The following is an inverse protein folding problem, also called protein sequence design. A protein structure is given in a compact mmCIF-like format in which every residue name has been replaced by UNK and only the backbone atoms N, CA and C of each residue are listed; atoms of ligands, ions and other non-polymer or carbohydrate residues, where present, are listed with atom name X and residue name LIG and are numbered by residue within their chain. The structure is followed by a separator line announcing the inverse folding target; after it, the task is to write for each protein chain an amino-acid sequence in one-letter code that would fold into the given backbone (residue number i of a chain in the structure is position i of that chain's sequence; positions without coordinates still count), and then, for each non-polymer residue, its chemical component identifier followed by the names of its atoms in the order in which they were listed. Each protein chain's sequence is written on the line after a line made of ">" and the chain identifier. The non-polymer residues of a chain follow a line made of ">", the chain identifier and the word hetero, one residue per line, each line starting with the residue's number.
data_IF_875141687944
#
_entry.id   IF_875141687944
#
_cell.length_a   1.000
_cell.length_b   1.000
_cell.length_c   1.000
_cell.angle_alpha   90.00
_cell.angle_beta   90.00
_cell.angle_gamma   90.00
#
_symmetry.space_group_name_H-M   'P 1'
#
loop_
_entity.id
_entity.type
_entity.pdbx_description
1 polymer ?
#
# COMPACT_ATOMS: atom_id res chain seq x y z
N UNK A 1 27.24 11.06 54.37
CA UNK A 1 25.93 11.83 54.22
C UNK A 1 25.89 12.45 53.04
N UNK A 2 26.54 13.58 52.81
CA UNK A 2 26.95 14.73 51.37
C UNK A 2 26.82 13.97 50.49
N UNK A 3 27.76 13.44 50.07
CA UNK A 3 28.23 12.29 48.81
C UNK A 3 26.70 11.56 48.24
N UNK A 4 26.02 10.69 49.11
CA UNK A 4 25.06 9.82 48.69
C UNK A 4 24.27 10.46 48.24
N UNK A 5 23.45 11.88 48.65
CA UNK A 5 22.63 12.46 48.60
C UNK A 5 22.85 12.72 46.87
N UNK A 6 24.14 13.47 46.57
CA UNK A 6 24.51 14.00 45.54
C UNK A 6 24.52 12.87 44.06
N UNK A 7 24.91 11.68 44.86
CA UNK A 7 24.73 10.62 43.86
C UNK A 7 23.11 10.38 43.44
N UNK A 8 22.30 10.36 44.61
CA UNK A 8 20.92 10.12 44.23
C UNK A 8 20.67 10.66 43.16
N UNK A 9 20.88 12.43 43.76
CA UNK A 9 20.15 13.49 42.82
C UNK A 9 20.63 12.89 41.59
N UNK A 10 21.73 12.77 40.91
CA UNK A 10 22.39 12.66 39.79
C UNK A 10 21.56 11.69 39.11
N UNK A 11 21.72 10.36 39.79
CA UNK A 11 20.90 9.20 38.94
C UNK A 11 19.29 8.99 39.08
N UNK A 12 18.67 10.21 39.72
CA UNK A 12 17.21 10.55 39.62
C UNK A 12 17.54 11.57 38.50
N UNK A 13 18.14 12.15 37.97
CA UNK A 13 18.12 13.30 37.12
C UNK A 13 18.92 12.83 35.52
N UNK A 14 19.49 11.68 35.46
CA UNK A 14 19.95 11.05 34.51
C UNK A 14 18.68 10.16 34.19
N UNK A 15 18.27 9.43 34.89
CA UNK A 15 16.76 8.60 35.02
C UNK A 15 15.61 9.35 34.40
N UNK A 16 15.79 10.36 34.29
CA UNK A 16 14.65 11.68 33.85
C UNK A 16 15.12 11.88 32.60
N UNK A 17 16.17 12.40 32.44
CA UNK A 17 16.90 12.51 31.17
C UNK A 17 17.00 11.62 29.88
N UNK A 18 16.99 10.41 30.60
CA UNK A 18 17.24 9.12 29.66
C UNK A 18 15.63 8.71 29.08
N UNK A 19 14.46 9.05 30.31
CA UNK A 19 12.98 8.94 30.15
C UNK A 19 12.85 9.77 29.07
N UNK A 20 13.00 11.04 29.06
CA UNK A 20 12.34 12.31 28.45
C UNK A 20 12.85 11.87 27.06
N UNK A 21 14.71 11.55 26.57
CA UNK A 21 15.45 11.31 25.49
C UNK A 21 13.99 9.81 24.93
N UNK A 22 14.02 9.08 25.28
CA UNK A 22 13.26 7.76 25.02
C UNK A 22 11.99 8.19 24.57
N UNK A 23 11.23 8.86 25.48
CA UNK A 23 9.63 9.42 24.58
C UNK A 23 10.23 10.48 23.33
N UNK A 24 11.09 10.96 23.58
CA UNK A 24 10.89 12.01 22.07
C UNK A 24 11.76 11.00 20.99
N UNK A 25 12.22 10.12 21.33
CA UNK A 25 12.93 9.11 20.19
C UNK A 25 11.66 8.34 19.66
N UNK A 26 10.78 7.99 20.25
CA UNK A 26 9.66 7.04 20.16
C UNK A 26 8.61 7.95 19.31
N UNK A 27 8.85 9.14 19.42
CA UNK A 27 8.07 9.92 18.82
C UNK A 27 8.02 10.68 17.44
N UNK A 28 9.85 10.96 17.31
CA UNK A 28 9.85 10.68 16.09
C UNK A 28 10.23 9.73 15.19
N UNK A 29 10.56 8.31 15.46
CA UNK A 29 10.78 7.09 14.84
C UNK A 29 8.76 7.12 14.66
N UNK A 30 8.40 7.06 14.96
CA UNK A 30 6.32 6.99 14.61
C UNK A 30 6.14 8.11 13.67
N UNK A 31 6.68 8.82 13.67
CA UNK A 31 6.72 10.09 12.15
C UNK A 31 7.94 9.93 10.96
N UNK A 32 9.01 9.66 11.27
CA UNK A 32 9.95 9.12 10.25
C UNK A 32 9.07 7.74 9.72
N UNK A 33 8.78 6.97 10.10
CA UNK A 33 7.84 6.02 9.59
C UNK A 33 7.17 6.28 8.53
N UNK A 34 5.71 7.09 9.41
CA UNK A 34 5.34 7.61 8.33
C UNK A 34 5.46 7.94 7.10
N UNK A 35 6.22 9.23 7.13
CA UNK A 35 6.50 10.01 6.40
C UNK A 35 7.73 8.77 5.02
N UNK A 36 8.62 8.36 5.65
CA UNK A 36 9.09 6.84 4.93
C UNK A 36 8.30 6.48 3.99
N UNK A 37 7.58 5.57 4.61
CA UNK A 37 6.56 5.06 3.67
C UNK A 37 5.29 5.78 3.07
N UNK A 38 4.90 6.94 2.96
CA UNK A 38 4.27 8.15 2.19
C UNK A 38 5.28 8.01 1.09
N UNK A 39 6.25 8.66 1.35
CA UNK A 39 7.57 8.32 0.13
C UNK A 39 7.41 7.29 -0.77
N UNK A 40 7.70 6.21 -0.01
CA UNK A 40 7.89 5.40 -0.82
C UNK A 40 6.69 5.07 -1.45
N UNK A 41 5.43 5.10 -0.66
CA UNK A 41 4.47 4.75 -1.92
C UNK A 41 3.80 5.75 -3.13
N UNK A 42 4.45 6.79 -2.79
CA UNK A 42 4.86 7.71 -3.64
C UNK A 42 5.68 7.57 -4.93
N UNK A 43 7.01 7.06 -4.11
CA UNK A 43 8.11 6.13 -5.60
C UNK A 43 7.13 5.22 -6.41
N UNK A 44 6.39 4.27 -5.71
CA UNK A 44 5.71 2.97 -6.41
C UNK A 44 5.07 3.49 -7.78
N UNK A 45 3.81 4.94 -6.75
CA UNK A 45 3.30 5.50 -8.13
C UNK A 45 3.49 5.88 -9.30
N UNK A 46 4.67 7.00 -9.00
CA UNK A 46 5.48 7.50 -10.14
C UNK A 46 6.14 6.27 -10.81
N UNK A 47 6.77 5.32 -10.53
CA UNK A 47 7.28 4.28 -11.27
C UNK A 47 5.82 3.29 -12.52
N UNK A 48 4.95 2.74 -11.92
CA UNK A 48 3.91 2.88 -12.55
C UNK A 48 3.98 4.20 -13.94
N UNK A 49 3.11 5.18 -13.32
CA UNK A 49 3.59 6.05 -14.26
C UNK A 49 4.47 6.19 -15.28
N UNK A 50 5.62 5.82 -14.87
CA UNK A 50 6.90 5.65 -15.89
C UNK A 50 6.65 4.56 -16.67
N UNK A 51 6.42 3.74 -16.13
CA UNK A 51 6.02 2.06 -16.77
C UNK A 51 5.03 2.54 -17.87
N UNK A 52 3.67 3.25 -17.47
CA UNK A 52 3.06 3.60 -18.72
C UNK A 52 3.40 4.28 -20.00
N UNK A 53 4.21 5.48 -19.48
CA UNK A 53 5.12 6.57 -20.43
C UNK A 53 5.84 5.41 -21.56
N UNK A 54 6.72 4.59 -20.88
CA UNK A 54 7.61 3.70 -21.53
C UNK A 54 6.81 2.89 -22.34
N UNK A 55 5.93 1.80 -21.93
CA UNK A 55 5.21 0.98 -22.48
C UNK A 55 3.69 1.48 -22.65
N UNK A 56 2.99 2.74 -23.90
CA UNK A 56 1.58 2.51 -23.73
C UNK A 56 0.87 1.36 -23.65
N UNK A 57 1.40 0.53 -24.69
CA UNK A 57 0.22 -0.82 -24.65
C UNK A 57 0.08 -1.14 -23.19
N UNK A 58 0.59 -1.40 -22.06
CA UNK A 58 0.44 -1.46 -20.72
C UNK A 58 -1.21 -0.47 -20.37
N UNK A 59 -1.48 0.45 -20.81
CA UNK A 59 -2.58 1.18 -20.41
C UNK A 59 -4.12 -0.09 -21.03
N UNK A 60 -3.64 -1.56 -21.54
CA UNK A 60 -4.79 -2.42 -22.56
C UNK A 60 -5.19 -3.39 -20.98
N UNK A 61 -4.53 -3.17 -19.88
CA UNK A 61 -5.12 -3.92 -19.05
C UNK A 61 -6.37 -3.08 -18.63
N UNK A 62 -6.63 -1.93 -18.52
CA UNK A 62 -7.82 -1.54 -18.58
C UNK A 62 -9.07 -1.52 -19.41
N UNK A 63 -10.36 -2.00 -19.58
CA UNK A 63 -10.82 -2.97 -20.07
C UNK A 63 -11.70 -1.79 -21.08
N UNK A 64 -12.28 -0.25 -20.39
CA UNK A 64 -12.71 0.97 -20.94
C UNK A 64 -11.33 1.42 -22.14
N UNK A 65 -9.95 1.08 -21.86
CA UNK A 65 -9.24 1.78 -22.75
C UNK A 65 -9.13 1.94 -24.02
N UNK A 66 -8.87 2.82 -24.81
CA UNK A 66 -8.86 2.75 -26.70
C UNK A 66 -8.12 1.93 -27.14
N UNK A 67 -6.50 1.76 -26.18
CA UNK A 67 -5.64 0.84 -26.68
C UNK A 67 -6.00 -0.73 -25.99
N UNK A 68 -7.15 -1.05 -25.46
CA UNK A 68 -7.22 -2.26 -25.34
C UNK A 68 -8.11 -2.67 -26.73
N UNK A 69 -8.42 -1.95 -27.22
CA UNK A 69 -9.12 -3.05 -28.30
C UNK A 69 -7.96 -2.67 -29.47
N UNK A 70 -6.80 -2.39 -29.81
CA UNK A 70 -6.04 -2.57 -30.90
C UNK A 70 -5.14 -3.10 -30.58
N UNK A 71 -4.67 -3.69 -29.50
CA UNK A 71 -3.81 -4.47 -29.36
C UNK A 71 -3.45 -5.75 -29.82
N UNK A 72 -2.42 -6.20 -30.44
CA UNK A 72 -2.33 -7.83 -30.45
C UNK A 72 -1.86 -8.28 -29.91
N UNK A 73 -2.44 -9.54 -30.09
CA UNK A 73 -2.59 -10.77 -29.07
C UNK A 73 -1.53 -11.74 -29.02
N UNK A 74 -0.38 -11.28 -28.88
CA UNK A 74 0.86 -12.33 -28.62
C UNK A 74 1.29 -12.83 -27.40
N UNK A 75 1.45 -13.74 -27.19
CA UNK A 75 2.11 -14.13 -25.75
C UNK A 75 3.02 -13.56 -24.90
N UNK A 76 3.60 -12.72 -25.38
CA UNK A 76 4.47 -11.98 -24.82
C UNK A 76 3.88 -11.05 -24.44
N UNK A 77 2.95 -9.89 -25.27
CA UNK A 77 2.27 -8.96 -24.64
C UNK A 77 0.97 -9.63 -23.70
N UNK A 78 0.63 -10.57 -23.76
CA UNK A 78 -0.05 -11.50 -22.42
C UNK A 78 0.88 -10.97 -21.12
N UNK A 79 1.69 -11.87 -21.62
CA UNK A 79 2.59 -11.88 -20.33
C UNK A 79 3.35 -10.66 -19.76
N UNK A 80 3.13 -9.84 -20.83
CA UNK A 80 3.85 -8.32 -20.06
C UNK A 80 2.66 -7.90 -19.29
N UNK A 81 1.41 -7.70 -19.67
CA UNK A 81 -0.13 -7.21 -19.01
C UNK A 81 -0.12 -8.05 -17.75
N UNK A 82 0.15 -9.12 -17.62
CA UNK A 82 -0.05 -10.08 -16.37
C UNK A 82 0.78 -9.79 -15.38
N UNK A 83 2.13 -9.45 -15.65
CA UNK A 83 3.18 -9.18 -14.63
C UNK A 83 3.13 -7.53 -14.45
N UNK A 84 2.39 -6.76 -15.11
CA UNK A 84 1.78 -5.71 -14.54
C UNK A 84 0.92 -5.45 -13.74
N UNK A 85 -0.32 -6.60 -13.90
CA UNK A 85 -1.19 -6.83 -13.27
C UNK A 85 -0.30 -7.37 -11.55
N UNK A 86 0.43 -7.77 -12.00
CA UNK A 86 1.06 -8.54 -10.23
C UNK A 86 1.59 -7.68 -10.01
N UNK A 87 2.17 -6.92 -10.47
CA UNK A 87 2.89 -5.30 -9.71
C UNK A 87 1.83 -4.58 -9.04
N UNK A 88 0.49 -4.42 -9.58
CA UNK A 88 -0.38 -3.54 -9.26
C UNK A 88 -0.71 -4.25 -7.82
N UNK A 89 -0.88 -5.78 -7.83
CA UNK A 89 -1.44 -6.57 -6.52
C UNK A 89 -0.32 -6.56 -5.59
N UNK A 90 0.79 -6.25 -5.53
CA UNK A 90 1.61 -5.91 -5.05
C UNK A 90 1.94 -5.14 -4.21
N UNK A 91 1.65 -3.85 -5.05
CA UNK A 91 1.97 -2.73 -4.24
C UNK A 91 0.55 -2.27 -3.71
N UNK A 92 -0.56 -3.03 -3.86
CA UNK A 92 -1.67 -3.10 -3.36
C UNK A 92 -1.20 -3.33 -1.77
N UNK A 93 -0.63 -4.58 -1.84
CA UNK A 93 -0.80 -5.59 -0.56
C UNK A 93 0.50 -4.86 0.49
N UNK A 94 1.54 -3.83 0.06
CA UNK A 94 2.53 -2.98 0.70
C UNK A 94 1.33 -1.96 1.56
N UNK A 95 0.89 -0.97 0.61
CA UNK A 95 -0.37 0.17 1.10
C UNK A 95 -0.79 -0.66 2.08
N UNK A 96 -1.75 -1.96 2.18
CA UNK A 96 -2.61 -2.32 2.58
C UNK A 96 -1.92 -2.45 4.42
N UNK A 97 -1.00 -3.38 4.05
CA UNK A 97 -0.15 -3.83 4.97
C UNK A 97 0.35 -2.16 5.81
N UNK A 98 0.88 -1.28 5.44
CA UNK A 98 1.20 -0.12 5.81
C UNK A 98 0.06 0.12 7.16
N UNK A 99 -1.33 0.30 6.50
CA UNK A 99 -2.12 0.94 6.71
C UNK A 99 -2.92 -0.19 7.76
N UNK A 100 -2.88 -1.55 7.82
CA UNK A 100 -3.61 -2.44 8.81
C UNK A 100 -3.09 -2.66 9.71
N UNK A 101 -1.36 -2.86 9.47
CA UNK A 101 -0.95 -4.53 10.46
C UNK A 101 0.56 -3.12 11.11
N UNK A 102 1.02 -1.90 10.93
CA UNK A 102 2.21 -0.77 11.11
C UNK A 102 2.27 0.02 11.97
N UNK A 103 1.01 0.88 11.38
CA UNK A 103 0.29 1.99 11.82
C UNK A 103 -1.23 2.06 13.04
N UNK A 104 -0.62 3.02 14.23
CA UNK A 104 -2.51 3.66 14.71
C UNK A 104 -3.29 4.28 13.71
N UNK A 105 -3.88 3.93 13.20
CA UNK A 105 -4.41 5.12 12.47
C UNK A 105 -4.92 6.42 12.98
N UNK A 106 -4.53 7.58 12.66
CA UNK A 106 -5.19 8.96 13.22
C UNK A 106 -5.96 9.32 11.99
N UNK A 107 -6.68 10.54 12.25
CA UNK A 107 -7.58 10.81 11.13
C UNK A 107 -7.02 11.22 10.03
N UNK A 108 -6.40 11.77 9.68
CA UNK A 108 -5.34 11.94 8.44
C UNK A 108 -4.67 10.55 7.92
N UNK A 109 -4.30 9.63 8.17
CA UNK A 109 -4.68 8.56 8.01
C UNK A 109 -5.32 7.37 7.84
N UNK A 110 -6.89 8.51 8.44
CA UNK A 110 -7.91 7.42 7.72
C UNK A 110 -8.24 7.81 6.33
N UNK A 111 -7.81 9.24 5.81
CA UNK A 111 -8.22 10.16 4.31
C UNK A 111 -7.39 9.73 3.70
N UNK A 112 -6.60 9.52 4.19
CA UNK A 112 -5.47 8.55 3.06
C UNK A 112 -5.55 7.37 2.70
N UNK A 113 -5.66 6.21 3.67
CA UNK A 113 -6.18 4.83 3.00
C UNK A 113 -7.58 5.21 2.80
N UNK A 114 -8.89 6.05 2.58
CA UNK A 114 -9.82 6.29 1.97
C UNK A 114 -9.30 6.29 0.32
N UNK A 115 -8.14 7.10 -0.08
CA UNK A 115 -8.07 7.75 -1.27
C UNK A 115 -7.19 6.13 -2.08
N UNK A 116 -6.65 5.53 -1.12
CA UNK A 116 -5.97 3.73 -1.37
C UNK A 116 -7.23 3.00 -1.98
N UNK A 117 -8.18 2.64 -0.86
CA UNK A 117 -9.10 1.96 -0.86
C UNK A 117 -10.06 2.45 -2.29
N UNK A 118 -10.02 3.86 -2.42
CA UNK A 118 -11.41 4.01 -3.64
C UNK A 118 -10.51 4.09 -5.29
N UNK A 119 -8.70 4.02 -4.93
CA UNK A 119 -7.61 3.59 -6.26
C UNK A 119 -7.72 2.21 -6.47
N UNK A 120 -7.99 1.25 -5.57
CA UNK A 120 -7.75 -0.09 -5.42
C UNK A 120 -9.09 -0.41 -6.07
N UNK A 121 -10.52 0.14 -5.39
CA UNK A 121 -11.82 -0.22 -6.04
C UNK A 121 -11.72 0.37 -7.06
N UNK A 122 -11.21 0.90 -8.17
CA UNK A 122 -11.04 1.57 -9.51
C UNK A 122 -10.11 1.23 -10.26
N UNK A 123 -9.23 0.40 -10.08
CA UNK A 123 -8.17 -0.55 -11.01
C UNK A 123 -9.04 -1.86 -10.79
N UNK A 124 -9.54 -2.62 -10.06
CA UNK A 124 -10.32 -3.81 -9.90
C UNK A 124 -11.09 -3.28 -10.96
N UNK A 125 -12.49 -2.37 -10.78
CA UNK A 125 -13.38 -2.21 -11.93
C UNK A 125 -13.35 -1.93 -13.31
N UNK A 126 -12.23 -1.19 -13.74
CA UNK A 126 -11.79 -1.21 -14.77
C UNK A 126 -10.97 -2.65 -16.03
N UNK A 127 -10.74 -3.39 -14.42
CA UNK A 127 -9.11 -4.87 -14.97
C UNK A 127 -10.49 -6.03 -14.82
N UNK A 128 -10.91 -6.33 -15.82
CA UNK A 128 -11.76 -7.54 -15.66
C UNK A 128 -10.26 -8.84 -15.19
N UNK A 129 -9.52 -8.48 -15.79
CA UNK A 129 -8.52 -9.66 -15.72
C UNK A 129 -7.38 -9.92 -14.74
N UNK A 130 -7.56 -8.65 -13.89
CA UNK A 130 -6.93 -8.53 -12.82
C UNK A 130 -7.89 -8.91 -11.48
N UNK A 131 -9.01 -9.27 -12.28
CA UNK A 131 -9.88 -9.84 -10.86
C UNK A 131 -10.39 -11.42 -10.77
N UNK A 132 -9.75 -11.65 -12.21
CA UNK A 132 -9.84 -13.26 -12.29
C UNK A 132 -8.17 -13.83 -11.97
N UNK A 133 -7.53 -12.87 -12.43
CA UNK A 133 -6.17 -13.56 -11.64
C UNK A 133 -5.67 -13.10 -9.79
N UNK A 134 -6.64 -12.31 -9.59
CA UNK A 134 -6.49 -12.15 -8.04
C UNK A 134 -7.42 -13.54 -7.67
N UNK A 135 -8.73 -13.99 -8.36
CA UNK A 135 -9.18 -15.14 -7.65
C UNK A 135 -8.74 -16.27 -7.68
N UNK A 136 -7.71 -16.63 -8.67
CA UNK A 136 -6.89 -17.43 -8.66
C UNK A 136 -5.51 -17.44 -7.96
N UNK A 137 -5.17 -16.33 -7.88
CA UNK A 137 -3.80 -15.81 -6.70
C UNK A 137 -4.06 -16.01 -5.28
N UNK A 138 -5.44 -15.43 -4.77
CA UNK A 138 -5.51 -15.15 -3.65
C UNK A 138 -5.08 -15.77 -2.28
N UNK A 139 -4.57 -16.93 -2.68
CA UNK A 139 -3.91 -17.72 -1.46
C UNK A 139 -2.39 -17.30 -1.49
N UNK A 140 -2.05 -17.03 -2.42
CA UNK A 140 -0.24 -16.68 -2.31
C UNK A 140 -0.24 -15.25 -1.02
N UNK A 141 -1.18 -14.71 -0.83
CA UNK A 141 -1.08 -13.08 -0.28
C UNK A 141 -1.71 -13.55 1.40
N UNK A 142 -1.20 -12.74 2.47
CA UNK A 142 -1.96 -13.23 3.47
C UNK A 142 -3.57 -12.72 3.66
N UNK A 143 -3.93 -13.79 4.44
CA UNK A 143 -5.71 -13.86 4.59
C UNK A 143 -6.31 -12.64 4.34
N UNK A 144 -5.86 -11.36 5.37
CA UNK A 144 -7.10 -10.32 5.77
C UNK A 144 -6.85 -8.92 4.41
N UNK A 145 -5.70 -9.18 3.47
CA UNK A 145 -5.09 -8.56 2.34
C UNK A 145 -6.30 -9.59 1.29
N UNK A 146 -6.28 -10.87 0.95
CA UNK A 146 -7.21 -11.55 0.04
C UNK A 146 -8.56 -11.23 0.32
N UNK A 147 -8.73 -11.42 1.49
CA UNK A 147 -10.24 -10.90 1.90
C UNK A 147 -10.99 -10.14 1.58
N UNK A 148 -9.97 -8.63 2.00
CA UNK A 148 -10.18 -7.23 1.48
C UNK A 148 -10.20 -7.72 0.27
N UNK A 149 -9.28 -7.47 -0.87
CA UNK A 149 -9.54 -7.82 -2.15
C UNK A 149 -10.88 -8.26 -2.67
N UNK A 150 -10.91 -9.79 -2.52
CA UNK A 150 -12.12 -10.96 -2.68
C UNK A 150 -13.47 -10.04 -1.97
N UNK A 151 -13.35 -9.43 -1.47
CA UNK A 151 -15.06 -8.22 -0.92
C UNK A 151 -15.10 -7.35 -1.98
N UNK A 152 -13.95 -6.30 -2.06
CA UNK A 152 -13.93 -5.32 -3.24
C UNK A 152 -14.22 -6.09 -4.68
N UNK A 153 -13.59 -7.51 -5.25
CA UNK A 153 -14.48 -7.77 -6.63
C UNK A 153 -16.24 -8.48 -6.55
N UNK A 154 -16.08 -8.78 -4.99
CA UNK A 154 -17.71 -9.14 -4.84
C UNK A 154 -18.19 -8.06 -4.94
N UNK A 155 -18.25 -7.19 -4.63
CA UNK A 155 -18.70 -5.99 -4.57
C UNK A 155 -19.36 -5.18 -6.10
N UNK A 156 -18.31 -4.89 -6.54
CA UNK A 156 -17.77 -5.14 -8.26
C UNK A 156 -18.55 -5.31 -8.76
N UNK A 157 -18.95 -6.89 -9.01
CA UNK A 157 -19.22 -8.26 -9.84
C UNK A 157 -20.92 -7.83 -9.35
N UNK A 158 -21.16 -7.71 -8.46
CA UNK A 158 -22.54 -7.25 -7.37
C UNK A 158 -23.42 -6.17 -8.37
N UNK A 159 -22.69 -5.08 -8.39
CA UNK A 159 -23.10 -3.84 -8.97
C UNK A 159 -23.41 -3.65 -10.46
N UNK A 160 -22.77 -4.77 -10.98
CA UNK A 160 -22.73 -4.69 -12.54
C UNK A 160 -23.59 -6.05 -13.07
N UNK A 161 -24.22 -6.24 -12.31
CA UNK A 161 -25.93 -7.13 -12.30
C UNK A 161 -27.27 -6.52 -12.49
N UNK A 162 -26.85 -5.08 -11.94
CA UNK A 162 -28.13 -4.54 -12.21
C UNK A 162 -28.06 -3.35 -13.16
#
# INVERSE_FOLDING_TARGET
>A
MATSTITLILSITSLLISGMVAVITYRYNRITIRNAARLEHNKLLLEIDHMYIEDPDLWSIYDDHPIAKHIEKTPLKKGKKEAFIYYYINFFDIIFDFYHKQIYKNKNDKNDWKAWSDFIYHFFTGCSLAREMFKDSATWYDDDFSNYILRVIHDIEKNNLE
#
